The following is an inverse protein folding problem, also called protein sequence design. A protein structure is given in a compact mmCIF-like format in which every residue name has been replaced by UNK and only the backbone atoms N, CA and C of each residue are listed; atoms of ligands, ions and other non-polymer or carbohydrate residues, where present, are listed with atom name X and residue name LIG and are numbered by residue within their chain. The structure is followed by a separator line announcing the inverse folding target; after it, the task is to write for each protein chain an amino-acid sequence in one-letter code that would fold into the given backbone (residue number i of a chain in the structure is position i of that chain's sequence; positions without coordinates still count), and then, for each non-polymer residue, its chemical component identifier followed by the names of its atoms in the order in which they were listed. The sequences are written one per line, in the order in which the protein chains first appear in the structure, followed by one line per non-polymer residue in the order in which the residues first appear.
data_IF_405209181851
#
_entry.id   IF_405209181851
#
_cell.length_a   1.000
_cell.length_b   1.000
_cell.length_c   1.000
_cell.angle_alpha   90.00
_cell.angle_beta   90.00
_cell.angle_gamma   90.00
#
_symmetry.space_group_name_H-M   'P 1'
#
loop_
_entity.id
_entity.type
_entity.pdbx_description
1 polymer ?
2 polymer ?
3 non-polymer ?
4 non-polymer ?
5 non-polymer ?
6 water ?
#
# COMPACT_ATOMS: atom_id res chain seq x y z
N UNK A 1 -3.06 18.32 17.00
CA UNK A 1 -3.26 18.28 15.53
C UNK A 1 -3.91 19.54 15.00
N UNK A 2 -3.44 20.01 13.85
CA UNK A 2 -4.02 21.20 13.24
C UNK A 2 -5.46 21.00 12.81
N UNK A 3 -5.92 19.76 12.80
CA UNK A 3 -7.32 19.45 12.43
C UNK A 3 -8.16 19.18 13.68
N UNK A 4 -7.60 19.38 14.85
CA UNK A 4 -8.32 19.07 16.08
C UNK A 4 -9.62 19.84 16.27
N UNK A 5 -9.69 21.05 15.72
CA UNK A 5 -10.89 21.87 15.90
C UNK A 5 -11.94 21.66 14.83
N UNK A 6 -11.69 20.85 13.79
CA UNK A 6 -12.66 20.64 12.74
C UNK A 6 -13.48 19.38 12.99
N UNK A 7 -14.78 19.47 12.75
CA UNK A 7 -15.69 18.33 12.89
C UNK A 7 -15.21 17.14 12.06
N UNK A 8 -15.39 15.94 12.62
CA UNK A 8 -15.08 14.73 11.85
C UNK A 8 -15.78 14.74 10.49
N UNK A 9 -17.09 15.04 10.46
CA UNK A 9 -17.82 14.96 9.19
C UNK A 9 -17.29 15.99 8.19
N UNK A 10 -16.87 17.15 8.69
CA UNK A 10 -16.32 18.20 7.82
C UNK A 10 -14.98 17.79 7.25
N UNK A 11 -14.16 17.12 8.05
CA UNK A 11 -12.89 16.58 7.56
C UNK A 11 -13.12 15.57 6.43
N UNK A 12 -14.09 14.66 6.61
CA UNK A 12 -14.39 13.68 5.58
C UNK A 12 -14.88 14.38 4.32
N UNK A 13 -15.79 15.34 4.48
CA UNK A 13 -16.30 16.10 3.33
C UNK A 13 -15.16 16.78 2.60
N UNK A 14 -14.25 17.41 3.34
CA UNK A 14 -13.17 18.11 2.69
C UNK A 14 -12.15 17.16 2.08
N UNK A 15 -11.97 15.97 2.65
CA UNK A 15 -11.13 14.97 1.99
C UNK A 15 -11.68 14.63 0.62
N UNK A 16 -13.00 14.49 0.51
CA UNK A 16 -13.62 14.17 -0.78
C UNK A 16 -13.46 15.32 -1.76
N UNK A 17 -13.59 16.55 -1.29
CA UNK A 17 -13.35 17.72 -2.13
C UNK A 17 -11.91 17.77 -2.59
N UNK A 18 -10.97 17.51 -1.67
CA UNK A 18 -9.57 17.54 -2.01
C UNK A 18 -9.25 16.49 -3.07
N UNK A 19 -9.84 15.30 -2.96
CA UNK A 19 -9.67 14.27 -3.98
C UNK A 19 -10.13 14.80 -5.35
N UNK A 20 -11.30 15.43 -5.40
CA UNK A 20 -11.81 15.95 -6.66
C UNK A 20 -10.89 16.99 -7.25
N UNK A 21 -10.27 17.81 -6.39
CA UNK A 21 -9.31 18.84 -6.78
C UNK A 21 -7.88 18.32 -6.98
N UNK A 22 -7.66 17.01 -6.84
CA UNK A 22 -6.32 16.41 -6.94
C UNK A 22 -5.33 17.06 -5.97
N UNK A 23 -5.82 17.39 -4.77
CA UNK A 23 -5.03 18.00 -3.70
C UNK A 23 -4.77 16.92 -2.65
N UNK A 24 -3.84 16.01 -2.96
CA UNK A 24 -3.74 14.79 -2.16
C UNK A 24 -3.04 15.02 -0.84
N UNK A 25 -2.11 15.98 -0.75
CA UNK A 25 -1.54 16.31 0.54
C UNK A 25 -2.63 16.81 1.49
N UNK A 26 -3.50 17.71 0.99
CA UNK A 26 -4.63 18.15 1.79
C UNK A 26 -5.52 16.98 2.14
N UNK A 27 -5.81 16.12 1.16
CA UNK A 27 -6.68 14.99 1.41
C UNK A 27 -6.13 14.12 2.54
N UNK A 28 -4.82 13.87 2.53
CA UNK A 28 -4.21 13.05 3.57
C UNK A 28 -4.28 13.73 4.93
N UNK A 29 -4.04 15.05 4.97
CA UNK A 29 -4.12 15.75 6.24
C UNK A 29 -5.52 15.72 6.81
N UNK A 30 -6.54 15.87 5.95
CA UNK A 30 -7.92 15.80 6.42
C UNK A 30 -8.21 14.41 6.96
N UNK A 31 -7.76 13.36 6.26
CA UNK A 31 -8.06 12.01 6.72
C UNK A 31 -7.26 11.68 7.98
N UNK A 32 -6.02 12.15 8.11
CA UNK A 32 -5.31 12.00 9.37
C UNK A 32 -6.09 12.64 10.52
N UNK A 33 -6.61 13.85 10.29
CA UNK A 33 -7.43 14.47 11.30
C UNK A 33 -8.65 13.64 11.65
N UNK A 34 -9.29 13.05 10.64
CA UNK A 34 -10.46 12.22 10.91
C UNK A 34 -10.07 10.99 11.73
N UNK A 35 -8.97 10.32 11.37
CA UNK A 35 -8.52 9.18 12.16
C UNK A 35 -8.30 9.59 13.61
N UNK A 36 -7.67 10.74 13.83
CA UNK A 36 -7.31 11.16 15.18
C UNK A 36 -8.52 11.56 16.02
N UNK A 37 -9.72 11.62 15.43
CA UNK A 37 -10.92 11.75 16.25
C UNK A 37 -11.16 10.53 17.10
N UNK A 38 -10.55 9.38 16.76
CA UNK A 38 -10.60 8.22 17.62
C UNK A 38 -11.69 7.22 17.29
N UNK A 39 -12.61 7.56 16.41
CA UNK A 39 -13.63 6.61 15.99
C UNK A 39 -13.09 5.70 14.89
N UNK A 40 -13.65 4.50 14.81
CA UNK A 40 -13.33 3.61 13.72
C UNK A 40 -13.75 4.24 12.39
N UNK A 41 -13.15 3.75 11.32
CA UNK A 41 -13.43 4.26 9.95
C UNK A 41 -14.38 3.29 9.23
N UNK A 42 -15.25 3.85 8.42
CA UNK A 42 -16.12 3.06 7.54
C UNK A 42 -15.30 2.61 6.32
N UNK A 44 -15.78 3.34 3.17
CA UNK A 44 -15.48 4.49 2.31
C UNK A 44 -14.35 5.34 2.93
N UNK A 45 -14.41 5.54 4.24
CA UNK A 45 -13.39 6.37 4.90
C UNK A 45 -12.02 5.71 4.86
N UNK A 46 -11.96 4.38 5.04
CA UNK A 46 -10.69 3.67 4.89
C UNK A 46 -10.11 3.87 3.49
N UNK A 47 -10.97 3.80 2.49
CA UNK A 47 -10.49 3.98 1.13
C UNK A 47 -10.03 5.41 0.89
N UNK A 48 -10.70 6.41 1.48
CA UNK A 48 -10.21 7.78 1.37
C UNK A 48 -8.83 7.92 2.00
N UNK A 49 -8.64 7.33 3.18
CA UNK A 49 -7.34 7.38 3.84
C UNK A 49 -6.27 6.78 2.96
N UNK A 50 -6.53 5.58 2.41
CA UNK A 50 -5.55 4.89 1.61
C UNK A 50 -5.25 5.64 0.31
N UNK A 51 -6.29 6.09 -0.41
CA UNK A 51 -6.07 6.82 -1.66
C UNK A 51 -5.23 8.05 -1.42
N UNK A 52 -5.51 8.78 -0.33
CA UNK A 52 -4.79 10.02 -0.04
C UNK A 52 -3.31 9.74 0.12
N UNK A 53 -2.96 8.86 1.06
CA UNK A 53 -1.55 8.63 1.32
C UNK A 53 -0.87 7.90 0.16
N UNK A 54 -1.60 7.06 -0.58
CA UNK A 54 -0.98 6.38 -1.72
C UNK A 54 -0.53 7.39 -2.76
N UNK A 55 -1.35 8.42 -3.00
CA UNK A 55 -0.99 9.47 -3.95
C UNK A 55 0.18 10.28 -3.44
N UNK A 56 0.19 10.64 -2.16
CA UNK A 56 1.32 11.40 -1.61
C UNK A 56 2.60 10.60 -1.72
N UNK A 57 2.60 9.38 -1.19
CA UNK A 57 3.84 8.61 -1.17
C UNK A 57 4.24 8.23 -2.59
N UNK A 58 3.27 8.08 -3.49
CA UNK A 58 3.60 7.76 -4.87
C UNK A 58 4.43 8.84 -5.54
N UNK A 59 4.06 10.11 -5.33
CA UNK A 59 4.88 11.18 -5.85
C UNK A 59 6.29 11.16 -5.29
N UNK A 60 6.41 10.85 -4.01
CA UNK A 60 7.71 10.84 -3.36
C UNK A 60 8.54 9.69 -3.89
N UNK A 61 7.92 8.52 -4.07
CA UNK A 61 8.65 7.36 -4.59
C UNK A 61 9.15 7.63 -5.99
N UNK A 62 8.32 8.23 -6.84
CA UNK A 62 8.74 8.50 -8.20
C UNK A 62 9.89 9.49 -8.20
N UNK A 63 9.80 10.52 -7.36
CA UNK A 63 10.90 11.49 -7.29
C UNK A 63 12.17 10.84 -6.76
N UNK A 64 12.04 10.03 -5.70
CA UNK A 64 13.20 9.34 -5.14
C UNK A 64 13.90 8.48 -6.20
N UNK A 65 13.13 7.81 -7.04
CA UNK A 65 13.74 6.92 -8.04
C UNK A 65 14.50 7.76 -9.07
N UNK A 66 13.94 8.88 -9.47
CA UNK A 66 14.64 9.75 -10.44
C UNK A 66 15.98 10.16 -9.83
N UNK A 67 15.95 10.62 -8.59
CA UNK A 67 17.18 11.13 -7.92
C UNK A 67 18.15 9.98 -7.63
N UNK A 68 17.63 8.81 -7.22
CA UNK A 68 18.42 7.60 -6.88
C UNK A 68 19.15 7.10 -8.13
N UNK A 69 18.53 7.25 -9.30
CA UNK A 69 19.07 6.82 -10.62
C UNK A 69 20.16 7.79 -11.07
N UNK A 70 19.90 9.10 -10.95
CA UNK A 70 20.84 10.19 -11.34
C UNK A 70 22.07 10.13 -10.42
N UNK A 71 21.87 9.77 -9.15
CA UNK A 71 22.93 9.67 -8.12
C UNK A 71 23.83 8.46 -8.44
N UNK A 72 23.23 7.36 -8.89
CA UNK A 72 23.95 6.13 -9.26
C UNK A 72 24.79 6.43 -10.49
N UNK A 73 24.26 7.13 -11.45
CA UNK A 73 25.05 7.46 -12.64
C UNK A 73 26.22 8.33 -12.18
N UNK A 74 25.97 9.32 -11.35
CA UNK A 74 27.00 10.28 -10.89
C UNK A 74 28.11 9.54 -10.16
N UNK A 75 27.98 8.28 -9.83
CA UNK A 75 28.91 7.56 -8.93
C UNK A 75 29.69 6.51 -9.74
N UNK A 76 29.28 6.31 -11.00
CA UNK A 76 29.88 5.35 -11.95
N UNK A 83 29.89 16.93 -6.70
CA UNK A 83 29.57 17.59 -5.44
C UNK A 83 28.53 16.80 -4.66
N UNK A 84 28.21 17.28 -3.46
CA UNK A 84 27.29 16.55 -2.58
C UNK A 84 25.82 16.74 -2.89
N UNK A 85 25.48 17.55 -3.89
CA UNK A 85 24.11 18.05 -4.02
C UNK A 85 23.11 16.94 -4.39
N UNK A 86 23.48 16.04 -5.30
CA UNK A 86 22.56 14.98 -5.70
C UNK A 86 22.23 14.12 -4.50
N UNK A 87 23.26 13.66 -3.78
CA UNK A 87 23.04 12.88 -2.55
C UNK A 87 22.20 13.65 -1.55
N UNK A 88 22.55 14.92 -1.29
CA UNK A 88 21.79 15.72 -0.33
C UNK A 88 20.33 15.76 -0.71
N UNK A 89 20.03 16.02 -1.98
CA UNK A 89 18.63 16.20 -2.35
C UNK A 89 17.89 14.87 -2.37
N UNK A 90 18.55 13.79 -2.81
CA UNK A 90 17.95 12.46 -2.68
C UNK A 90 17.63 12.16 -1.22
N UNK A 91 18.56 12.51 -0.32
CA UNK A 91 18.35 12.32 1.11
C UNK A 91 17.17 13.15 1.62
N UNK A 92 17.01 14.36 1.11
CA UNK A 92 15.89 15.22 1.52
C UNK A 92 14.56 14.56 1.16
N UNK A 93 14.44 14.13 -0.09
CA UNK A 93 13.20 13.48 -0.54
C UNK A 93 13.00 12.18 0.21
N UNK A 94 14.07 11.40 0.39
CA UNK A 94 14.00 10.15 1.14
C UNK A 94 13.47 10.37 2.55
N UNK A 95 13.99 11.40 3.24
CA UNK A 95 13.55 11.66 4.60
C UNK A 95 12.07 12.06 4.64
N UNK A 96 11.59 12.81 3.65
CA UNK A 96 10.18 13.19 3.64
C UNK A 96 9.29 12.00 3.31
N UNK A 97 9.83 11.10 2.50
CA UNK A 97 9.10 9.86 2.19
C UNK A 97 8.99 9.00 3.47
N UNK A 98 10.11 8.84 4.16
CA UNK A 98 10.10 8.06 5.39
C UNK A 98 9.16 8.70 6.39
N UNK A 99 9.10 10.03 6.41
CA UNK A 99 8.19 10.68 7.34
C UNK A 99 6.74 10.36 7.06
N UNK A 100 6.34 10.33 5.79
CA UNK A 100 4.97 9.98 5.42
C UNK A 100 4.69 8.54 5.81
N UNK A 101 5.63 7.63 5.52
CA UNK A 101 5.42 6.25 5.91
C UNK A 101 5.28 6.11 7.42
N UNK A 102 6.14 6.77 8.19
CA UNK A 102 6.04 6.75 9.65
C UNK A 102 4.70 7.30 10.12
N UNK A 103 4.21 8.36 9.48
CA UNK A 103 2.92 8.92 9.85
C UNK A 103 1.80 7.90 9.66
N UNK A 104 1.76 7.26 8.48
CA UNK A 104 0.73 6.26 8.22
C UNK A 104 0.84 5.12 9.21
N UNK A 105 2.07 4.60 9.40
CA UNK A 105 2.26 3.50 10.33
C UNK A 105 1.84 3.90 11.73
N UNK A 106 2.07 5.16 12.09
CA UNK A 106 1.65 5.65 13.40
C UNK A 106 0.14 5.65 13.57
N UNK A 107 -0.60 6.04 12.53
CA UNK A 107 -2.05 5.97 12.58
C UNK A 107 -2.53 4.53 12.71
N UNK A 108 -1.91 3.61 11.97
CA UNK A 108 -2.31 2.21 12.05
C UNK A 108 -2.05 1.66 13.44
N UNK A 109 -0.94 2.06 14.06
CA UNK A 109 -0.59 1.56 15.39
C UNK A 109 -1.31 2.29 16.52
N UNK A 110 -1.84 3.48 16.26
CA UNK A 110 -2.49 4.30 17.29
C UNK A 110 -3.75 4.95 16.69
N UNK A 111 -4.85 4.20 16.57
CA UNK A 111 -5.06 2.85 17.09
C UNK A 111 -5.94 2.06 16.15
N UNK A 112 -5.73 2.27 14.84
CA UNK A 112 -6.66 1.69 13.87
C UNK A 112 -6.65 0.17 13.90
N UNK A 113 -5.46 -0.45 13.92
CA UNK A 113 -5.41 -1.91 13.84
C UNK A 113 -6.02 -2.54 15.09
N UNK A 114 -5.66 -2.04 16.27
CA UNK A 114 -6.11 -2.73 17.47
C UNK A 114 -7.62 -2.66 17.64
N UNK A 115 -8.31 -1.67 17.06
CA UNK A 115 -9.77 -1.61 17.17
C UNK A 115 -10.47 -2.28 15.99
N UNK A 116 -9.73 -2.80 15.01
CA UNK A 116 -10.31 -3.38 13.80
C UNK A 116 -10.54 -4.88 14.04
N UNK A 117 -11.79 -5.26 14.16
CA UNK A 117 -12.15 -6.63 14.41
C UNK A 117 -12.77 -7.35 13.24
N UNK A 118 -13.46 -6.64 12.35
CA UNK A 118 -13.99 -7.30 11.18
C UNK A 118 -12.88 -7.57 10.18
N UNK A 119 -13.01 -8.67 9.43
CA UNK A 119 -11.97 -9.01 8.48
C UNK A 119 -11.72 -7.89 7.49
N UNK A 120 -12.79 -7.25 6.98
CA UNK A 120 -12.61 -6.23 5.94
C UNK A 120 -11.81 -5.04 6.45
N UNK A 121 -11.95 -4.68 7.71
CA UNK A 121 -11.15 -3.56 8.22
C UNK A 121 -9.75 -4.04 8.61
N UNK A 122 -9.67 -5.16 9.33
CA UNK A 122 -8.37 -5.61 9.84
C UNK A 122 -7.42 -6.00 8.71
N UNK A 123 -7.91 -6.72 7.70
CA UNK A 123 -7.05 -7.05 6.55
C UNK A 123 -6.64 -5.79 5.81
N UNK A 124 -7.57 -4.85 5.63
CA UNK A 124 -7.24 -3.59 4.96
C UNK A 124 -6.07 -2.90 5.65
N UNK A 125 -6.15 -2.76 6.98
CA UNK A 125 -5.13 -2.03 7.72
C UNK A 125 -3.81 -2.79 7.75
N UNK A 126 -3.85 -4.12 7.92
CA UNK A 126 -2.61 -4.88 7.95
C UNK A 126 -1.94 -4.86 6.58
N UNK A 127 -2.73 -4.89 5.51
CA UNK A 127 -2.17 -4.70 4.18
C UNK A 127 -1.48 -3.34 4.07
N UNK A 128 -2.12 -2.27 4.55
CA UNK A 128 -1.50 -0.95 4.53
C UNK A 128 -0.19 -0.97 5.30
N UNK A 129 -0.18 -1.62 6.46
CA UNK A 129 1.05 -1.69 7.24
C UNK A 129 2.16 -2.38 6.45
N UNK A 130 1.85 -3.50 5.80
CA UNK A 130 2.81 -4.12 4.90
C UNK A 130 3.29 -3.18 3.81
N UNK A 131 2.36 -2.46 3.18
CA UNK A 131 2.67 -1.57 2.07
C UNK A 131 3.64 -0.48 2.52
N UNK A 132 3.38 0.18 3.66
CA UNK A 132 4.22 1.31 4.03
C UNK A 132 5.56 0.84 4.59
N UNK A 133 5.65 -0.35 5.19
CA UNK A 133 6.97 -0.91 5.46
C UNK A 133 7.68 -1.29 4.17
N UNK A 134 6.94 -1.73 3.15
CA UNK A 134 7.56 -2.02 1.87
C UNK A 134 8.14 -0.74 1.24
N UNK A 135 7.42 0.38 1.34
CA UNK A 135 7.97 1.61 0.78
C UNK A 135 9.20 2.07 1.56
N UNK A 136 9.21 1.85 2.87
CA UNK A 136 10.43 2.09 3.64
C UNK A 136 11.54 1.16 3.17
N UNK A 137 11.21 -0.11 2.90
CA UNK A 137 12.23 -1.05 2.45
C UNK A 137 12.83 -0.63 1.11
N UNK A 138 12.05 0.00 0.23
CA UNK A 138 12.53 0.37 -1.09
C UNK A 138 13.72 1.32 -0.99
N UNK A 139 13.78 2.13 0.07
CA UNK A 139 14.83 3.13 0.23
C UNK A 139 15.82 2.77 1.31
N UNK A 140 15.64 1.63 1.97
CA UNK A 140 16.48 1.22 3.10
C UNK A 140 17.78 0.61 2.61
N UNK A 141 18.87 0.96 3.30
CA UNK A 141 20.21 0.50 2.98
C UNK A 141 21.02 0.13 4.20
N UNK A 142 20.58 0.48 5.40
CA UNK A 142 21.40 0.35 6.59
C UNK A 142 21.17 -0.94 7.35
N UNK A 143 21.54 -0.93 8.62
CA UNK A 143 21.49 -2.11 9.46
C UNK A 143 20.07 -2.48 9.88
N UNK A 144 19.08 -1.69 9.49
CA UNK A 144 17.69 -1.98 9.81
C UNK A 144 16.90 -2.48 8.61
N UNK A 145 17.52 -2.56 7.42
CA UNK A 145 16.79 -2.99 6.24
C UNK A 145 16.16 -4.36 6.44
N UNK A 146 16.90 -5.31 7.01
CA UNK A 146 16.34 -6.64 7.23
C UNK A 146 15.13 -6.58 8.16
N UNK A 147 15.19 -5.75 9.20
CA UNK A 147 14.06 -5.68 10.12
C UNK A 147 12.88 -4.98 9.48
N UNK A 148 13.13 -3.98 8.62
CA UNK A 148 12.03 -3.32 7.90
C UNK A 148 11.34 -4.33 7.00
N UNK A 149 12.13 -5.12 6.28
CA UNK A 149 11.58 -6.13 5.39
C UNK A 149 10.77 -7.15 6.18
N UNK A 150 11.29 -7.57 7.33
CA UNK A 150 10.53 -8.54 8.10
C UNK A 150 9.25 -7.94 8.69
N UNK A 151 9.25 -6.63 9.00
CA UNK A 151 8.04 -5.97 9.44
C UNK A 151 6.99 -5.98 8.34
N UNK A 152 7.39 -5.70 7.10
CA UNK A 152 6.47 -5.79 5.98
C UNK A 152 5.93 -7.20 5.84
N UNK A 153 6.82 -8.19 5.82
CA UNK A 153 6.41 -9.58 5.66
C UNK A 153 5.43 -10.00 6.76
N UNK A 154 5.74 -9.64 8.01
CA UNK A 154 4.88 -10.04 9.12
C UNK A 154 3.47 -9.49 8.96
N UNK A 155 3.36 -8.21 8.60
CA UNK A 155 2.05 -7.60 8.43
C UNK A 155 1.29 -8.24 7.28
N UNK A 156 1.94 -8.41 6.13
CA UNK A 156 1.32 -9.07 5.00
C UNK A 156 0.87 -10.48 5.37
N UNK A 157 1.70 -11.20 6.13
CA UNK A 157 1.38 -12.59 6.44
C UNK A 157 0.17 -12.68 7.36
N UNK A 158 0.09 -11.81 8.37
CA UNK A 158 -1.10 -11.80 9.23
C UNK A 158 -2.34 -11.47 8.41
N UNK A 159 -2.25 -10.47 7.54
CA UNK A 159 -3.36 -10.11 6.68
C UNK A 159 -3.76 -11.30 5.81
N UNK A 160 -2.78 -12.00 5.25
CA UNK A 160 -3.07 -13.15 4.39
C UNK A 160 -3.80 -14.23 5.17
N UNK A 161 -3.29 -14.54 6.37
CA UNK A 161 -3.90 -15.60 7.16
C UNK A 161 -5.36 -15.30 7.46
N UNK A 162 -5.68 -14.05 7.82
CA UNK A 162 -7.06 -13.67 8.09
C UNK A 162 -7.87 -13.74 6.81
N UNK A 163 -7.33 -13.23 5.71
CA UNK A 163 -8.10 -13.15 4.47
C UNK A 163 -8.46 -14.54 3.97
N UNK A 164 -7.55 -15.50 4.12
CA UNK A 164 -7.86 -16.84 3.63
C UNK A 164 -8.91 -17.52 4.47
N UNK A 165 -8.98 -17.20 5.76
CA UNK A 165 -9.98 -17.79 6.65
C UNK A 165 -11.34 -17.11 6.53
N UNK A 166 -11.37 -15.81 6.26
CA UNK A 166 -12.56 -15.01 6.47
C UNK A 166 -13.16 -14.37 5.22
N UNK A 167 -12.48 -14.42 4.07
CA UNK A 167 -12.93 -13.81 2.85
C UNK A 167 -12.94 -14.78 1.69
N UNK A 168 -13.86 -14.63 0.74
CA UNK A 168 -13.82 -15.45 -0.44
C UNK A 168 -12.64 -15.08 -1.32
N UNK A 169 -12.20 -15.98 -2.21
CA UNK A 169 -11.01 -15.72 -3.01
C UNK A 169 -11.15 -14.58 -3.99
N UNK A 170 -12.37 -14.13 -4.28
CA UNK A 170 -12.58 -12.98 -5.17
C UNK A 170 -12.66 -11.66 -4.42
N UNK A 171 -12.62 -11.69 -3.10
CA UNK A 171 -12.77 -10.45 -2.35
C UNK A 171 -11.70 -9.46 -2.80
N UNK A 172 -12.08 -8.23 -3.23
CA UNK A 172 -11.06 -7.33 -3.78
C UNK A 172 -9.97 -6.95 -2.79
N UNK A 173 -10.29 -6.87 -1.49
CA UNK A 173 -9.25 -6.60 -0.50
C UNK A 173 -8.25 -7.73 -0.46
N UNK A 174 -8.77 -8.97 -0.40
CA UNK A 174 -7.92 -10.15 -0.44
C UNK A 174 -7.06 -10.16 -1.71
N UNK A 175 -7.66 -9.85 -2.85
CA UNK A 175 -6.93 -9.85 -4.12
C UNK A 175 -5.82 -8.81 -4.12
N UNK A 176 -6.13 -7.58 -3.68
CA UNK A 176 -5.12 -6.53 -3.67
C UNK A 176 -4.00 -6.80 -2.69
N UNK A 177 -4.33 -7.42 -1.56
CA UNK A 177 -3.30 -7.88 -0.63
C UNK A 177 -2.37 -8.88 -1.28
N UNK A 178 -2.93 -9.88 -1.94
CA UNK A 178 -2.12 -10.91 -2.56
C UNK A 178 -1.24 -10.31 -3.66
N UNK A 179 -1.82 -9.42 -4.47
CA UNK A 179 -1.04 -8.70 -5.47
C UNK A 179 0.17 -8.02 -4.85
N UNK A 180 -0.06 -7.23 -3.81
CA UNK A 180 1.03 -6.47 -3.22
C UNK A 180 2.06 -7.36 -2.52
N UNK A 181 1.58 -8.41 -1.83
CA UNK A 181 2.50 -9.35 -1.19
C UNK A 181 3.34 -10.07 -2.23
N UNK A 182 2.75 -10.38 -3.38
CA UNK A 182 3.55 -11.02 -4.43
C UNK A 182 4.64 -10.09 -4.95
N UNK A 183 4.34 -8.78 -5.07
CA UNK A 183 5.39 -7.83 -5.48
C UNK A 183 6.44 -7.70 -4.40
N UNK A 184 6.03 -7.66 -3.13
CA UNK A 184 6.97 -7.75 -2.01
C UNK A 184 7.92 -8.92 -2.19
N UNK A 185 7.38 -10.11 -2.45
CA UNK A 185 8.23 -11.27 -2.65
C UNK A 185 9.19 -11.05 -3.80
N UNK A 186 8.68 -10.55 -4.93
CA UNK A 186 9.48 -10.52 -6.14
C UNK A 186 10.70 -9.63 -5.97
N UNK A 187 10.50 -8.44 -5.46
CA UNK A 187 11.57 -7.47 -5.55
C UNK A 187 12.04 -6.90 -4.22
N UNK A 188 11.39 -7.20 -3.11
CA UNK A 188 11.91 -6.83 -1.80
C UNK A 188 12.57 -7.99 -1.12
N UNK A 189 11.88 -9.15 -1.07
CA UNK A 189 12.40 -10.37 -0.48
C UNK A 189 13.29 -11.16 -1.42
N UNK A 190 13.46 -10.75 -2.67
CA UNK A 190 14.26 -11.49 -3.65
C UNK A 190 13.80 -12.95 -3.72
N UNK A 191 12.48 -13.13 -3.78
CA UNK A 191 11.86 -14.45 -3.86
C UNK A 191 10.93 -14.49 -5.07
N UNK A 192 11.47 -14.39 -6.28
CA UNK A 192 10.61 -14.36 -7.47
C UNK A 192 9.75 -15.60 -7.61
N UNK A 193 10.23 -16.76 -7.21
CA UNK A 193 9.39 -17.95 -7.36
C UNK A 193 8.19 -17.89 -6.44
N UNK A 194 8.37 -17.40 -5.22
CA UNK A 194 7.25 -17.24 -4.30
C UNK A 194 6.24 -16.25 -4.87
N UNK A 195 6.75 -15.16 -5.43
CA UNK A 195 5.90 -14.14 -6.05
C UNK A 195 5.03 -14.73 -7.14
N UNK A 196 5.65 -15.52 -8.04
CA UNK A 196 4.95 -16.12 -9.17
C UNK A 196 3.90 -17.12 -8.66
N UNK A 197 4.30 -17.96 -7.71
CA UNK A 197 3.36 -18.95 -7.14
C UNK A 197 2.16 -18.26 -6.52
N UNK A 198 2.42 -17.24 -5.71
CA UNK A 198 1.31 -16.56 -5.05
C UNK A 198 0.38 -15.92 -6.08
N UNK A 199 0.95 -15.23 -7.06
CA UNK A 199 0.10 -14.58 -8.06
C UNK A 199 -0.73 -15.60 -8.84
N UNK A 200 -0.12 -16.72 -9.23
CA UNK A 200 -0.83 -17.74 -9.99
C UNK A 200 -1.96 -18.37 -9.18
N UNK A 201 -1.63 -18.83 -7.97
CA UNK A 201 -2.64 -19.45 -7.12
C UNK A 201 -3.78 -18.48 -6.83
N UNK A 202 -3.45 -17.22 -6.54
CA UNK A 202 -4.49 -16.23 -6.26
C UNK A 202 -5.40 -16.05 -7.47
N UNK A 203 -4.79 -15.91 -8.66
CA UNK A 203 -5.57 -15.72 -9.88
C UNK A 203 -6.48 -16.91 -10.12
N UNK A 204 -5.93 -18.12 -10.04
CA UNK A 204 -6.72 -19.31 -10.35
C UNK A 204 -7.84 -19.53 -9.35
N UNK A 205 -7.61 -19.29 -8.06
CA UNK A 205 -8.68 -19.50 -7.08
C UNK A 205 -9.75 -18.44 -7.21
N UNK A 206 -9.37 -17.24 -7.63
CA UNK A 206 -10.38 -16.22 -7.90
C UNK A 206 -11.21 -16.58 -9.13
N UNK A 207 -10.54 -16.98 -10.21
CA UNK A 207 -11.24 -17.43 -11.42
C UNK A 207 -12.39 -18.36 -11.07
N UNK A 208 -12.08 -19.37 -10.25
CA UNK A 208 -13.02 -20.42 -9.92
C UNK A 208 -14.18 -19.95 -9.05
N UNK A 209 -14.12 -18.73 -8.50
CA UNK A 209 -15.16 -18.20 -7.62
C UNK A 209 -15.95 -17.08 -8.29
N UNK A 210 -15.56 -16.65 -9.49
CA UNK A 210 -16.26 -15.58 -10.18
C UNK A 210 -17.73 -15.90 -10.41
N UNK A 211 -18.05 -17.20 -10.55
CA UNK A 211 -19.42 -17.58 -10.90
C UNK A 211 -20.41 -17.20 -9.82
N UNK A 212 -19.93 -16.96 -8.59
CA UNK A 212 -20.80 -16.62 -7.47
C UNK A 212 -21.18 -15.15 -7.42
N UNK A 213 -20.57 -14.32 -8.26
CA UNK A 213 -20.62 -12.87 -8.14
C UNK A 213 -21.68 -12.23 -9.03
N UNK A 214 -22.19 -11.09 -8.56
CA UNK A 214 -22.97 -10.20 -9.39
C UNK A 214 -22.09 -9.53 -10.44
N UNK A 215 -22.75 -8.86 -11.39
CA UNK A 215 -22.01 -8.18 -12.45
C UNK A 215 -21.06 -7.13 -11.88
N UNK A 216 -21.52 -6.39 -10.86
CA UNK A 216 -20.68 -5.33 -10.30
C UNK A 216 -19.48 -5.91 -9.54
N UNK A 217 -19.72 -6.94 -8.74
CA UNK A 217 -18.60 -7.55 -8.00
C UNK A 217 -17.64 -8.23 -8.95
N UNK A 218 -18.16 -8.85 -10.01
CA UNK A 218 -17.31 -9.41 -11.06
C UNK A 218 -16.35 -8.36 -11.62
N UNK A 219 -16.86 -7.15 -11.91
CA UNK A 219 -16.00 -6.10 -12.44
C UNK A 219 -14.90 -5.73 -11.44
N UNK A 220 -15.26 -5.58 -10.16
CA UNK A 220 -14.28 -5.22 -9.15
C UNK A 220 -13.18 -6.28 -9.05
N UNK A 221 -13.57 -7.55 -9.01
CA UNK A 221 -12.59 -8.62 -8.84
C UNK A 221 -11.73 -8.81 -10.08
N UNK A 222 -12.33 -8.81 -11.27
CA UNK A 222 -11.52 -9.03 -12.46
C UNK A 222 -10.54 -7.91 -12.72
N UNK A 223 -10.84 -6.69 -12.26
CA UNK A 223 -9.89 -5.59 -12.42
C UNK A 223 -8.56 -5.93 -11.71
N UNK A 224 -8.64 -6.45 -10.50
CA UNK A 224 -7.43 -6.74 -9.77
C UNK A 224 -6.80 -8.01 -10.29
N UNK A 225 -7.61 -8.97 -10.71
CA UNK A 225 -7.06 -10.17 -11.33
C UNK A 225 -6.19 -9.83 -12.53
N UNK A 226 -6.59 -8.80 -13.31
CA UNK A 226 -5.80 -8.41 -14.46
C UNK A 226 -4.45 -7.86 -14.05
N UNK A 227 -4.38 -7.20 -12.88
CA UNK A 227 -3.07 -6.76 -12.38
C UNK A 227 -2.17 -7.95 -12.03
N UNK A 228 -2.73 -9.01 -11.42
CA UNK A 228 -1.95 -10.22 -11.20
C UNK A 228 -1.43 -10.78 -12.51
N UNK A 229 -2.31 -10.84 -13.52
CA UNK A 229 -1.90 -11.32 -14.84
C UNK A 229 -0.83 -10.44 -15.44
N UNK A 230 -0.98 -9.12 -15.32
CA UNK A 230 0.01 -8.21 -15.85
C UNK A 230 1.39 -8.54 -15.29
N UNK A 231 1.47 -8.75 -13.98
CA UNK A 231 2.75 -9.06 -13.36
C UNK A 231 3.25 -10.42 -13.82
N UNK A 232 2.39 -11.44 -13.82
CA UNK A 232 2.81 -12.77 -14.27
C UNK A 232 3.37 -12.72 -15.67
N UNK A 233 2.79 -11.91 -16.54
CA UNK A 233 3.29 -11.80 -17.91
C UNK A 233 4.70 -11.22 -17.95
N UNK A 234 4.99 -10.25 -17.09
CA UNK A 234 6.33 -9.69 -17.02
C UNK A 234 7.32 -10.65 -16.34
N UNK A 235 6.83 -11.54 -15.46
CA UNK A 235 7.70 -12.36 -14.64
C UNK A 235 7.99 -13.73 -15.25
N UNK A 236 7.22 -14.14 -16.24
CA UNK A 236 7.35 -15.47 -16.82
C UNK A 236 7.42 -15.39 -18.34
N UNK B 1 13.18 2.78 -13.09
CA UNK B 1 12.99 1.40 -12.68
C UNK B 1 11.67 0.87 -13.22
N UNK B 2 11.67 -0.39 -13.65
CA UNK B 2 10.43 -1.08 -13.99
C UNK B 2 9.64 -1.35 -12.71
N UNK B 3 8.46 -0.74 -12.59
CA UNK B 3 7.59 -0.94 -11.44
C UNK B 3 6.48 -1.92 -11.81
N UNK B 4 6.27 -2.90 -10.95
CA UNK B 4 5.23 -3.87 -11.15
C UNK B 4 3.90 -3.33 -10.62
N UNK B 5 2.82 -3.95 -11.07
CA UNK B 5 1.50 -3.53 -10.64
C UNK B 5 1.25 -3.82 -9.17
N UNK B 7 -1.73 -2.54 -5.89
CA UNK B 7 -3.11 -2.11 -5.69
C UNK B 7 -3.24 -0.60 -5.66
N UNK B 8 -4.34 -0.10 -6.23
CA UNK B 8 -4.72 1.27 -5.99
C UNK B 8 -4.03 2.25 -6.90
N UNK B 9 -4.13 3.54 -6.56
CA UNK B 9 -3.63 4.58 -7.46
C UNK B 9 -2.19 4.32 -7.90
N UNK B 10 -1.99 4.33 -9.22
CA UNK B 10 -0.66 4.24 -9.82
C UNK B 10 -0.07 5.65 -9.81
N UNK B 11 0.30 6.09 -8.62
CA UNK B 11 0.63 7.48 -8.33
C UNK B 11 2.12 7.76 -8.41
N UNK B 12 2.92 6.77 -8.74
CA UNK B 12 4.35 6.95 -8.91
C UNK B 12 4.71 6.59 -10.35
#
# INVERSE_FOLDING_TARGET
GAMGSMERASLIQKAKLAEQAERYEDMAAFMKGAVEKGEELSXEERNLLSVAYKNVVGGQRAAWRVLSSIEQKSNEEGSEEKGPEVREYREKVETELQGVCDTVLGLLDSHLIKEAGDAESRVFYLKMKGDYYRYLAEVATGDDKKRIIDSARSAYQEAMDISKKEMPPTNPIRLGLALNFSVFHYEIANSPEEAISLAKTTFDEAMADLHTLSEDSYKDSTLIMQLLRDNLTLWTADNAGEEGGEAPQEPQS
KLMFKXEGPDSD
#
